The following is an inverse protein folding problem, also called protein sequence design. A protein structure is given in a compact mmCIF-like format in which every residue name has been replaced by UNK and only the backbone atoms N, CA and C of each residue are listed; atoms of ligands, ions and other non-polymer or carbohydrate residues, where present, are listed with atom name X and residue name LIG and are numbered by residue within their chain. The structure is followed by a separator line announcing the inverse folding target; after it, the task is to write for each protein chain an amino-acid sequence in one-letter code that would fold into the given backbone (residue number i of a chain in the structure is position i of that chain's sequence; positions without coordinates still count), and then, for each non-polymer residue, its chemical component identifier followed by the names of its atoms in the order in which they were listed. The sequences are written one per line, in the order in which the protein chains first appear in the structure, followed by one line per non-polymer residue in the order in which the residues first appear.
data_IF_653088465616
#
_entry.id   IF_653088465616
#
_cell.length_a   1.000
_cell.length_b   1.000
_cell.length_c   1.000
_cell.angle_alpha   90.00
_cell.angle_beta   90.00
_cell.angle_gamma   90.00
#
_symmetry.space_group_name_H-M   'P 1'
#
loop_
_entity.id
_entity.type
_entity.pdbx_description
1 polymer ?
#
# COMPACT_ATOMS: atom_id res chain seq x y z
N UNK A 1 3.31 -17.00 19.91
CA UNK A 1 3.69 -16.15 18.74
C UNK A 1 3.68 -14.81 18.90
N UNK A 2 5.24 -14.16 18.59
CA UNK A 2 5.97 -12.93 18.95
C UNK A 2 4.50 -11.92 18.08
N UNK A 3 3.71 -11.41 18.85
CA UNK A 3 3.05 -10.40 17.80
C UNK A 3 3.24 -9.13 17.17
N UNK A 4 4.16 -8.69 18.45
CA UNK A 4 4.74 -7.27 18.23
C UNK A 4 6.17 -7.47 17.31
N UNK A 5 6.56 -8.32 17.42
CA UNK A 5 7.54 -8.26 15.89
C UNK A 5 7.07 -8.15 15.13
N UNK A 6 5.60 -8.36 14.72
CA UNK A 6 5.14 -8.07 13.54
C UNK A 6 4.34 -6.73 12.48
N UNK A 7 4.93 -6.03 13.73
CA UNK A 7 4.05 -4.54 13.47
C UNK A 7 5.97 -3.99 12.69
N UNK A 8 5.21 -3.01 11.21
CA UNK A 8 6.44 -2.56 10.41
C UNK A 8 5.37 -1.30 10.03
N UNK A 9 6.77 -0.23 10.18
CA UNK A 9 6.56 1.21 10.06
C UNK A 9 6.76 1.47 8.19
N UNK A 10 5.43 1.57 7.36
CA UNK A 10 5.60 1.33 6.13
C UNK A 10 5.61 3.18 5.18
N UNK A 11 6.80 3.65 5.40
CA UNK A 11 6.74 4.40 4.31
C UNK A 11 7.08 5.05 3.04
N UNK A 12 5.74 4.82 2.86
CA UNK A 12 4.82 5.62 1.78
C UNK A 12 3.72 6.50 1.85
N UNK A 13 3.73 6.68 3.08
CA UNK A 13 2.54 8.10 3.45
C UNK A 13 3.66 8.50 4.90
N UNK A 14 4.48 9.02 4.91
CA UNK A 14 5.53 9.93 5.84
C UNK A 14 4.66 10.81 5.94
N UNK A 15 4.55 11.80 7.02
CA UNK A 15 4.06 13.34 7.54
C UNK A 15 4.53 14.30 6.60
N UNK A 16 3.88 14.62 6.21
CA UNK A 16 4.18 16.17 4.67
C UNK A 16 3.62 17.96 5.44
N UNK A 17 4.72 18.55 4.99
CA UNK A 17 4.33 19.69 5.44
C UNK A 17 3.77 20.39 4.75
N UNK A 18 3.39 19.47 3.01
CA UNK A 18 2.47 20.45 2.27
C UNK A 18 2.24 19.15 1.48
N UNK A 19 0.76 18.93 1.77
CA UNK A 19 0.20 17.78 0.66
C UNK A 19 0.14 17.67 -0.14
N UNK A 20 0.76 18.71 -1.30
CA UNK A 20 0.67 18.55 -2.35
C UNK A 20 1.61 18.17 -3.27
N UNK A 21 2.77 18.16 -2.22
CA UNK A 21 4.38 17.87 -2.44
C UNK A 21 4.51 16.87 -1.91
N UNK A 22 4.59 15.63 -2.51
CA UNK A 22 5.07 14.20 -1.77
C UNK A 22 6.31 14.60 -1.16
N UNK A 23 7.21 15.39 -2.23
CA UNK A 23 8.92 15.25 -1.77
C UNK A 23 8.96 16.27 -0.38
N UNK A 24 7.88 16.76 -0.07
CA UNK A 24 7.93 18.08 1.38
C UNK A 24 7.88 17.17 2.69
N UNK A 25 8.42 15.91 3.06
CA UNK A 25 8.50 15.48 4.24
C UNK A 25 8.45 16.38 5.85
N UNK A 26 7.48 16.22 6.78
CA UNK A 26 8.03 16.85 7.70
C UNK A 26 8.76 15.80 8.33
N UNK A 27 10.11 16.57 8.65
CA UNK A 27 11.32 15.55 8.66
C UNK A 27 11.23 15.23 10.77
N UNK A 28 10.52 16.53 11.12
CA UNK A 28 10.97 16.78 12.72
C UNK A 28 9.75 16.11 13.60
N UNK A 29 8.15 15.76 12.51
CA UNK A 29 7.87 15.07 13.10
C UNK A 29 8.14 13.51 12.75
N UNK A 30 8.46 13.23 11.32
CA UNK A 30 9.20 11.69 11.19
C UNK A 30 9.62 11.59 12.31
N UNK A 31 11.02 12.32 12.72
CA UNK A 31 11.84 11.76 13.23
C UNK A 31 11.26 11.55 15.11
N UNK A 32 10.61 12.31 15.35
CA UNK A 32 9.30 12.05 16.64
C UNK A 32 8.78 10.82 16.61
N UNK A 33 8.47 10.53 15.83
CA UNK A 33 7.33 9.32 15.16
C UNK A 33 8.65 7.92 15.24
N UNK A 34 9.41 8.03 14.68
CA UNK A 34 10.55 7.09 14.64
C UNK A 34 10.96 6.88 15.90
N UNK A 35 11.56 7.92 16.85
CA UNK A 35 11.62 8.02 18.21
C UNK A 35 10.96 7.15 19.30
N UNK A 36 9.75 7.62 19.04
CA UNK A 36 8.54 6.79 19.70
C UNK A 36 8.30 5.25 19.63
N UNK A 37 8.51 4.69 18.16
CA UNK A 37 8.10 3.75 17.77
C UNK A 37 9.40 2.92 18.25
N UNK A 38 10.57 3.19 17.83
CA UNK A 38 11.83 2.70 18.47
C UNK A 38 11.64 2.24 20.39
N UNK A 39 11.39 3.43 20.97
CA UNK A 39 11.32 3.34 22.34
C UNK A 39 10.53 2.47 22.49
N UNK A 40 9.40 2.16 22.17
CA UNK A 40 8.06 0.81 21.96
C UNK A 40 8.97 -0.93 21.84
N UNK A 41 9.93 -0.84 21.03
CA UNK A 41 11.17 -1.67 20.40
C UNK A 41 10.46 -2.10 19.51
N UNK A 42 9.54 -1.24 18.65
CA UNK A 42 9.70 -1.94 17.22
C UNK A 42 10.83 -1.31 16.46
N UNK A 43 10.88 -1.68 15.26
CA UNK A 43 12.21 -1.62 14.20
C UNK A 43 12.53 -2.14 12.95
N UNK A 44 11.41 -1.99 12.56
CA UNK A 44 10.82 -2.24 11.23
C UNK A 44 10.58 -1.46 10.29
N UNK A 45 11.19 -1.13 9.08
CA UNK A 45 11.13 0.52 7.85
C UNK A 45 10.86 -0.43 6.63
N UNK A 46 9.79 0.05 5.94
CA UNK A 46 9.41 -0.15 4.99
C UNK A 46 9.26 0.60 3.48
N UNK A 47 10.51 0.71 2.69
CA UNK A 47 11.01 1.90 2.33
C UNK A 47 10.49 1.36 0.56
N UNK A 48 10.48 2.69 -0.64
CA UNK A 48 10.88 2.34 -2.05
C UNK A 48 11.76 3.37 -2.38
N UNK A 49 12.40 2.78 -3.17
CA UNK A 49 13.01 3.86 -4.46
C UNK A 49 12.26 4.99 -5.10
N UNK A 50 11.21 4.88 -4.91
CA UNK A 50 9.97 6.09 -5.58
C UNK A 50 8.88 6.82 -4.61
N UNK A 51 8.77 6.15 -3.64
CA UNK A 51 8.36 6.94 -2.08
C UNK A 51 8.58 8.13 -2.15
N UNK A 52 7.85 8.97 -1.78
CA UNK A 52 7.79 10.39 -1.88
C UNK A 52 8.93 11.21 -3.17
N UNK A 53 8.63 10.95 -4.33
CA UNK A 53 9.35 11.72 -5.26
C UNK A 53 11.14 11.03 -4.93
N UNK A 54 10.94 9.60 -4.17
CA UNK A 54 12.32 9.70 -4.13
C UNK A 54 13.62 9.99 -2.99
N UNK A 55 12.77 10.77 -2.27
CA UNK A 55 13.27 11.42 -0.84
C UNK A 55 13.15 10.37 0.44
N UNK A 56 12.20 9.46 0.58
CA UNK A 56 11.67 8.64 1.53
C UNK A 56 13.36 7.79 1.76
N UNK A 57 14.00 7.81 1.27
CA UNK A 57 15.18 6.46 1.58
C UNK A 57 16.21 8.20 2.15
N UNK A 58 16.25 9.08 1.67
CA UNK A 58 16.93 10.16 2.49
C UNK A 58 16.35 10.64 3.87
N UNK A 59 15.27 10.72 3.78
CA UNK A 59 14.31 10.90 5.21
C UNK A 59 14.61 9.80 6.44
N UNK A 60 14.63 8.96 6.11
CA UNK A 60 14.78 7.29 6.54
C UNK A 60 16.49 7.34 7.06
N UNK A 61 16.94 7.79 6.02
CA UNK A 61 18.35 8.01 6.43
C UNK A 61 18.50 9.16 7.92
N UNK A 62 18.00 10.40 7.76
CA UNK A 62 18.23 11.57 8.40
C UNK A 62 17.60 11.04 9.90
N UNK A 63 16.38 10.35 9.94
CA UNK A 63 15.60 9.68 10.93
C UNK A 63 15.96 8.43 11.62
N UNK A 64 16.84 7.79 10.90
CA UNK A 64 16.99 6.22 10.96
C UNK A 64 18.92 5.99 11.59
N UNK A 65 19.42 6.35 10.51
CA UNK A 65 20.90 5.76 10.20
C UNK A 65 21.58 6.53 10.88
N UNK A 66 21.54 7.43 10.37
CA UNK A 66 22.25 9.09 11.23
C UNK A 66 22.37 8.69 13.08
N UNK A 67 20.66 8.51 13.13
CA UNK A 67 21.06 8.22 14.67
C UNK A 67 20.95 7.29 16.14
N UNK A 68 20.89 5.58 14.90
CA UNK A 68 20.45 4.53 15.73
C UNK A 68 21.41 3.62 14.96
N UNK A 69 22.20 2.74 15.99
CA UNK A 69 22.90 1.60 15.95
C UNK A 69 22.24 0.66 14.66
N UNK A 70 23.33 0.33 13.79
CA UNK A 70 22.90 -0.56 12.60
C UNK A 70 22.04 -1.32 12.68
N UNK A 71 22.26 -2.48 13.88
CA UNK A 71 22.03 -3.66 14.43
C UNK A 71 20.40 -3.47 15.28
N UNK A 72 19.99 -2.25 15.70
CA UNK A 72 18.93 -1.72 16.20
C UNK A 72 17.49 -1.58 15.56
N UNK A 73 18.13 -1.31 14.03
CA UNK A 73 16.88 -1.71 13.22
C UNK A 73 17.14 -2.26 12.17
N UNK A 74 15.81 -2.30 10.94
CA UNK A 74 15.84 -2.78 9.97
C UNK A 74 15.03 -2.53 9.20
N UNK A 75 16.18 -2.51 7.50
CA UNK A 75 15.23 -1.37 6.22
C UNK A 75 14.84 -2.43 5.31
N UNK A 76 13.77 -2.54 4.66
CA UNK A 76 13.34 -3.20 3.62
C UNK A 76 12.97 -1.90 2.35
N UNK A 77 13.56 -2.16 1.60
CA UNK A 77 14.12 -1.50 0.40
C UNK A 77 13.54 -2.21 -1.04
N UNK A 78 13.06 -1.72 -2.15
CA UNK A 78 12.48 -2.21 -3.63
C UNK A 78 13.07 -2.02 -4.56
N UNK A 79 13.13 -3.03 -5.64
CA UNK A 79 14.03 -2.23 -6.89
C UNK A 79 12.70 -1.36 -7.81
N UNK A 80 13.17 -0.20 -8.48
CA UNK A 80 11.92 -0.12 -9.02
C UNK A 80 12.01 -0.94 -10.30
N UNK A 81 10.85 -1.47 -10.61
CA UNK A 81 11.15 -2.67 -11.75
C UNK A 81 10.55 -1.98 -12.78
N UNK A 82 9.76 -1.10 -13.14
CA UNK A 82 9.17 -0.05 -14.50
C UNK A 82 10.59 0.81 -14.92
N UNK A 83 11.46 0.88 -13.81
CA UNK A 83 12.41 1.50 -14.70
C UNK A 83 13.55 1.18 -15.05
N UNK A 84 13.49 -0.58 -15.24
CA UNK A 84 14.76 -1.07 -15.46
C UNK A 84 14.82 -1.14 -17.19
N UNK A 85 15.85 -1.01 -17.83
CA UNK A 85 15.97 -1.05 -19.50
C UNK A 85 17.06 -1.89 -19.91
N UNK A 86 17.96 -2.35 -18.71
CA UNK A 86 18.94 -3.20 -19.17
C UNK A 86 19.53 -3.88 -17.86
N UNK A 87 19.85 -5.96 -17.91
CA UNK A 87 20.37 -5.70 -16.45
C UNK A 87 21.38 -5.02 -15.67
N UNK A 88 22.57 -4.03 -15.81
CA UNK A 88 22.90 -3.50 -15.66
C UNK A 88 22.32 -2.46 -14.60
N UNK A 89 20.98 -2.04 -15.04
CA UNK A 89 20.52 -0.97 -13.94
C UNK A 89 19.92 -1.96 -12.59
N UNK A 90 20.10 -2.74 -12.35
CA UNK A 90 19.87 -3.53 -11.33
C UNK A 90 21.33 -3.12 -10.45
N UNK A 91 22.58 -3.29 -10.28
CA UNK A 91 23.27 -2.63 -9.84
C UNK A 91 23.41 -0.84 -9.67
N UNK A 92 22.95 -0.83 -10.41
CA UNK A 92 22.80 0.50 -10.73
C UNK A 92 21.75 1.02 -9.48
N UNK A 93 20.78 0.98 -9.71
CA UNK A 93 19.28 1.35 -8.77
C UNK A 93 19.94 0.48 -7.24
N UNK A 94 20.58 -0.39 -7.15
CA UNK A 94 21.06 -0.99 -5.89
C UNK A 94 21.76 -0.01 -5.38
N UNK A 95 23.03 0.02 -5.95
CA UNK A 95 24.07 1.07 -5.26
C UNK A 95 23.74 2.90 -4.74
N UNK A 96 22.57 3.10 -6.10
CA UNK A 96 22.00 4.39 -5.45
C UNK A 96 21.11 4.38 -3.91
N UNK A 97 20.41 3.61 -4.14
CA UNK A 97 19.08 3.18 -2.65
C UNK A 97 20.16 2.91 -1.54
N UNK A 98 21.62 2.28 -1.56
CA UNK A 98 22.40 2.38 -0.85
C UNK A 98 23.53 3.46 -0.37
N UNK A 99 23.42 4.25 -1.30
CA UNK A 99 24.06 5.18 -1.13
C UNK A 99 22.96 6.41 -0.48
N UNK A 100 21.78 6.46 -0.74
CA UNK A 100 20.74 7.54 -0.29
C UNK A 100 20.50 7.06 1.16
N UNK A 101 20.32 5.74 1.05
CA UNK A 101 19.77 5.35 2.83
C UNK A 101 21.40 5.66 3.81
N UNK A 102 22.49 5.47 2.98
CA UNK A 102 23.88 5.38 3.84
C UNK A 102 23.94 4.16 4.69
N UNK A 103 23.21 3.11 4.20
CA UNK A 103 23.58 1.66 4.37
C UNK A 103 24.65 0.89 3.67
N UNK A 104 25.01 -0.23 3.82
CA UNK A 104 25.89 -1.32 3.04
C UNK A 104 25.11 -2.56 2.78
N UNK A 105 24.07 -2.75 3.53
CA UNK A 105 23.48 -3.68 3.10
C UNK A 105 21.69 -4.04 3.61
N UNK A 106 20.41 -4.56 2.87
CA UNK A 106 19.31 -4.22 3.08
C UNK A 106 19.10 -4.99 4.19
N UNK A 107 18.38 -5.64 4.95
CA UNK A 107 17.49 -6.49 6.21
C UNK A 107 16.78 -7.29 5.23
N UNK A 108 15.12 -6.67 4.29
CA UNK A 108 14.78 -7.35 3.47
C UNK A 108 15.42 -6.39 2.28
N UNK A 109 14.87 -7.14 0.87
CA UNK A 109 14.86 -6.70 -0.77
C UNK A 109 14.19 -7.44 -1.72
N UNK A 110 13.13 -6.44 -2.18
CA UNK A 110 12.26 -6.84 -2.73
C UNK A 110 11.72 -6.01 -4.64
N UNK A 111 12.08 -7.33 -5.53
CA UNK A 111 11.45 -6.82 -6.70
C UNK A 111 10.07 -6.25 -6.64
N UNK A 112 9.75 -4.58 -6.58
CA UNK A 112 8.80 -4.27 -6.30
C UNK A 112 7.63 -4.26 -7.76
N UNK A 113 6.69 -4.25 -7.29
CA UNK A 113 5.22 -4.79 -8.16
C UNK A 113 5.05 -5.48 -8.89
N UNK A 114 5.62 -6.75 -8.59
CA UNK A 114 5.09 -7.62 -9.72
C UNK A 114 3.89 -7.75 -9.98
N UNK A 115 3.22 -7.66 -11.21
CA UNK A 115 2.45 -7.71 -12.04
C UNK A 115 2.85 -8.22 -13.58
N UNK A 116 1.55 -8.18 -14.43
CA UNK A 116 1.65 -8.74 -15.95
C UNK A 116 2.97 -8.32 -16.50
N UNK A 117 2.66 -6.86 -16.60
CA UNK A 117 4.13 -6.11 -17.53
C UNK A 117 5.45 -6.49 -16.90
N UNK A 118 5.32 -5.42 -15.46
CA UNK A 118 6.61 -5.57 -14.86
C UNK A 118 6.92 -7.06 -14.34
N UNK A 119 6.37 -8.36 -14.41
CA UNK A 119 7.34 -9.29 -14.33
C UNK A 119 7.93 -9.93 -15.55
N UNK A 120 7.34 -9.25 -16.77
CA UNK A 120 8.38 -9.26 -18.09
C UNK A 120 9.42 -8.49 -17.53
N UNK A 121 9.33 -7.60 -17.32
CA UNK A 121 10.64 -6.58 -17.36
C UNK A 121 11.90 -6.98 -16.36
N UNK A 122 11.04 -7.21 -14.93
CA UNK A 122 12.21 -8.55 -14.23
C UNK A 122 12.92 -9.61 -14.56
N UNK A 123 12.11 -10.11 -15.62
CA UNK A 123 12.78 -11.35 -16.33
C UNK A 123 13.85 -11.04 -17.48
N UNK A 124 12.89 -10.52 -18.29
CA UNK A 124 14.03 -9.44 -19.47
C UNK A 124 15.61 -8.97 -18.88
N UNK A 125 15.14 -8.05 -17.39
CA UNK A 125 16.49 -7.60 -17.37
C UNK A 125 17.23 -8.53 -15.93
N UNK A 126 16.58 -9.49 -16.14
CA UNK A 126 16.87 -11.12 -14.54
C UNK A 126 17.33 -10.19 -13.32
N UNK A 127 16.08 -9.91 -13.23
CA UNK A 127 16.28 -9.31 -11.50
C UNK A 127 16.18 -10.49 -10.23
N UNK A 128 15.36 -11.32 -10.96
CA UNK A 128 15.57 -12.51 -9.92
C UNK A 128 16.84 -13.39 -9.68
N UNK A 129 17.46 -13.58 -10.52
CA UNK A 129 19.10 -14.03 -10.22
C UNK A 129 19.65 -12.86 -9.77
N UNK A 130 19.43 -11.27 -10.12
CA UNK A 130 19.97 -10.56 -9.18
C UNK A 130 19.88 -10.65 -8.02
N UNK A 131 18.66 -10.60 -7.38
CA UNK A 131 18.72 -10.46 -5.92
C UNK A 131 19.20 -11.93 -5.01
N UNK A 132 18.73 -13.31 -5.77
CA UNK A 132 19.40 -14.39 -5.54
C UNK A 132 21.34 -13.90 -4.64
N UNK A 133 21.18 -13.45 -5.62
CA UNK A 133 22.91 -12.73 -5.77
C UNK A 133 22.83 -11.95 -4.75
N UNK A 134 22.33 -11.09 -4.20
CA UNK A 134 22.35 -9.94 -3.24
C UNK A 134 22.87 -11.03 -2.20
N UNK A 135 21.45 -11.80 -1.86
CA UNK A 135 21.22 -12.82 -0.65
C UNK A 135 22.77 -13.05 -0.09
N UNK A 136 23.32 -14.37 -1.64
CA UNK A 136 23.99 -14.57 -1.41
C UNK A 136 25.29 -14.09 -1.37
N UNK A 137 25.70 -12.89 -1.61
CA UNK A 137 27.10 -12.06 -0.80
C UNK A 137 26.64 -11.29 0.15
N UNK A 138 25.85 -10.90 0.64
CA UNK A 138 25.17 -10.54 1.90
C UNK A 138 24.95 -9.27 2.00
N UNK A 139 24.73 -8.73 0.72
CA UNK A 139 23.81 -7.24 0.01
C UNK A 139 22.52 -7.05 1.04
N UNK A 140 21.45 -8.49 0.75
CA UNK A 140 20.70 -8.46 1.12
C UNK A 140 20.22 -9.68 2.35
N UNK A 141 19.48 -9.32 3.34
CA UNK A 141 19.27 -10.88 4.76
C UNK A 141 18.64 -11.42 3.94
N UNK A 142 17.02 -11.16 3.31
CA UNK A 142 15.79 -11.80 3.00
C UNK A 142 15.62 -11.06 1.64
N UNK A 143 15.51 -11.88 0.51
CA UNK A 143 14.78 -11.49 -0.47
C UNK A 143 13.26 -11.81 -1.03
N UNK A 144 12.42 -10.91 -1.69
CA UNK A 144 11.54 -11.32 -2.33
C UNK A 144 10.88 -10.54 -3.34
N UNK A 145 9.35 -10.48 -3.16
CA UNK A 145 9.08 -9.36 -4.06
C UNK A 145 7.65 -8.54 -3.76
N UNK A 146 7.20 -7.75 -4.27
CA UNK A 146 5.71 -7.39 -3.46
C UNK A 146 4.93 -7.59 -4.94
N UNK A 147 3.62 -7.91 -4.91
CA UNK A 147 2.74 -8.48 -5.88
C UNK A 147 1.53 -8.05 -5.99
N UNK A 148 0.79 -7.75 -6.98
CA UNK A 148 -0.21 -6.64 -7.26
C UNK A 148 -1.12 -7.39 -8.36
N UNK A 149 -1.33 -8.82 -8.13
CA UNK A 149 -1.87 -9.36 -9.43
C UNK A 149 -2.72 -10.65 -9.07
N UNK A 150 -3.39 -11.17 -9.69
CA UNK A 150 -4.39 -12.56 -9.25
C UNK A 150 -3.41 -13.59 -9.02
N UNK A 151 -3.78 -14.57 -8.25
CA UNK A 151 -3.55 -16.01 -7.58
C UNK A 151 -2.59 -16.97 -8.46
N UNK A 152 -3.45 -16.87 -10.02
CA UNK A 152 -2.99 -17.21 -11.70
C UNK A 152 -1.39 -16.78 -11.94
N UNK A 153 -1.56 -16.00 -11.78
CA UNK A 153 -0.01 -15.07 -11.76
C UNK A 153 1.27 -15.04 -11.08
N UNK A 154 0.55 -15.74 -9.41
CA UNK A 154 1.23 -15.56 -8.34
C UNK A 154 2.01 -17.16 -8.24
N UNK A 155 0.84 -17.83 -8.52
CA UNK A 155 1.21 -19.50 -8.64
C UNK A 155 2.20 -19.72 -9.99
N UNK A 156 2.44 -18.92 -11.29
CA UNK A 156 3.58 -18.88 -12.26
C UNK A 156 4.46 -18.69 -11.76
N UNK A 157 4.60 -17.57 -10.92
CA UNK A 157 5.97 -17.03 -10.53
C UNK A 157 6.65 -17.55 -9.28
N UNK A 158 5.56 -18.33 -8.59
CA UNK A 158 6.41 -19.25 -7.31
C UNK A 158 6.45 -20.57 -7.49
N UNK A 159 6.10 -20.98 -8.95
CA UNK A 159 6.53 -22.11 -9.77
C UNK A 159 7.99 -22.50 -10.69
N UNK A 160 7.99 -20.96 -10.77
CA UNK A 160 9.35 -20.78 -11.63
C UNK A 160 10.63 -20.04 -10.58
N UNK A 161 10.08 -19.62 -9.43
CA UNK A 161 11.19 -18.76 -8.47
C UNK A 161 10.96 -19.44 -6.99
N UNK A 162 9.66 -19.55 -6.48
CA UNK A 162 9.46 -20.05 -5.29
C UNK A 162 10.51 -20.51 -4.16
N UNK A 163 11.22 -21.43 -4.71
CA UNK A 163 12.41 -21.84 -3.61
C UNK A 163 13.58 -20.71 -3.71
N UNK A 164 14.02 -20.07 -4.23
CA UNK A 164 14.75 -19.01 -3.83
C UNK A 164 14.72 -18.08 -3.00
N UNK A 165 13.08 -17.74 -2.64
CA UNK A 165 12.58 -16.66 -2.25
C UNK A 165 12.41 -17.00 -0.41
N UNK A 166 11.94 -15.73 0.34
CA UNK A 166 12.02 -15.88 1.73
C UNK A 166 10.21 -15.52 2.33
N UNK A 167 10.23 -14.41 0.98
CA UNK A 167 9.12 -13.27 1.29
C UNK A 167 8.07 -13.13 0.32
N UNK A 168 6.78 -13.19 0.23
CA UNK A 168 6.03 -12.23 -0.50
C UNK A 168 5.23 -11.07 0.03
N UNK A 169 5.32 -10.24 -0.46
CA UNK A 169 4.78 -9.22 0.06
C UNK A 169 3.42 -8.94 -0.64
N UNK A 170 2.23 -9.31 0.21
CA UNK A 170 0.71 -9.03 -0.63
C UNK A 170 0.25 -7.84 -0.30
N UNK A 171 -0.44 -7.58 -0.97
CA UNK A 171 -1.61 -6.75 -0.69
C UNK A 171 -3.24 -7.30 0.06
N UNK A 172 -3.67 -6.75 1.29
CA UNK A 172 -4.20 -8.29 2.09
C UNK A 172 -5.11 -7.38 3.42
N UNK A 173 -6.43 -7.00 3.45
CA UNK A 173 -6.97 -6.75 4.59
C UNK A 173 -8.22 -7.69 4.14
N UNK A 174 -9.12 -7.27 5.40
CA UNK A 174 -10.40 -7.89 5.41
C UNK A 174 -11.56 -7.92 4.35
N UNK A 175 -11.32 -6.28 3.57
CA UNK A 175 -12.20 -5.60 2.42
C UNK A 175 -12.03 -6.99 1.44
N UNK A 176 -10.88 -6.69 1.14
CA UNK A 176 -10.12 -7.78 -0.38
C UNK A 176 -9.84 -9.11 -0.12
N UNK A 177 -10.29 -9.49 1.11
CA UNK A 177 -9.78 -10.86 1.35
C UNK A 177 -10.57 -11.88 0.33
N UNK A 178 -12.42 -12.15 0.00
CA UNK A 178 -13.14 -12.59 -0.99
C UNK A 178 -13.32 -11.45 -2.40
N UNK A 179 -12.57 -10.80 -1.89
CA UNK A 179 -12.01 -9.78 -3.53
C UNK A 179 -11.75 -10.62 -4.78
N UNK A 180 -12.93 -10.57 -6.04
CA UNK A 180 -12.53 -11.30 -7.03
C UNK A 180 -11.31 -10.97 -8.29
N UNK A 181 -10.61 -9.84 -8.03
CA UNK A 181 -10.12 -9.30 -8.81
C UNK A 181 -8.40 -9.47 -7.71
N UNK A 182 -8.63 -8.93 -6.65
CA UNK A 182 -7.54 -8.86 -5.88
C UNK A 182 -6.76 -10.54 -5.35
N UNK A 183 -8.14 -10.79 -5.02
CA UNK A 183 -7.83 -12.40 -4.33
C UNK A 183 -7.09 -12.87 -3.12
N UNK A 184 -7.06 -11.95 -2.60
CA UNK A 184 -5.84 -11.69 -1.67
C UNK A 184 -5.71 -13.05 -0.59
N UNK A 185 -7.01 -13.77 -0.62
CA UNK A 185 -7.37 -15.15 0.47
C UNK A 185 -6.24 -16.25 -0.24
N UNK A 186 -6.67 -16.31 -1.41
CA UNK A 186 -5.60 -16.96 -2.77
C UNK A 186 -4.73 -17.30 -2.91
N UNK A 187 -3.92 -15.81 -2.57
CA UNK A 187 -2.47 -15.49 -2.93
C UNK A 187 -1.81 -15.70 -1.52
N UNK A 188 -2.48 -15.58 -0.36
CA UNK A 188 -2.04 -16.51 0.85
C UNK A 188 -1.59 -17.39 1.06
N UNK A 189 -2.70 -18.35 0.36
CA UNK A 189 -2.82 -19.63 0.72
C UNK A 189 -1.66 -20.22 -0.09
N UNK A 190 -1.98 -19.48 -1.33
CA UNK A 190 -0.94 -20.07 -2.30
C UNK A 190 1.18 -19.62 -1.64
N UNK A 191 0.91 -18.62 -0.60
CA UNK A 191 2.47 -18.70 0.00
C UNK A 191 2.58 -19.32 1.01
N UNK A 192 1.37 -19.81 1.92
CA UNK A 192 1.58 -21.17 2.90
C UNK A 192 2.31 -22.45 2.57
N UNK A 193 1.35 -22.70 0.84
CA UNK A 193 1.89 -23.75 0.22
C UNK A 193 3.23 -23.93 0.07
N UNK A 194 3.91 -23.09 -0.40
CA UNK A 194 4.79 -22.74 -0.77
C UNK A 194 6.17 -22.51 0.23
N UNK A 195 5.34 -22.35 1.35
CA UNK A 195 6.39 -22.20 2.51
C UNK A 195 7.01 -20.98 3.16
N UNK A 196 6.42 -19.93 2.41
CA UNK A 196 7.03 -18.29 2.26
C UNK A 196 6.53 -17.70 2.99
N UNK A 197 7.10 -16.75 4.20
CA UNK A 197 6.62 -15.89 4.84
C UNK A 197 5.59 -14.33 3.93
N UNK A 198 5.02 -14.47 4.80
CA UNK A 198 3.91 -13.18 4.28
C UNK A 198 3.92 -11.77 4.93
N UNK A 199 4.50 -10.85 4.09
CA UNK A 199 4.42 -9.42 4.49
C UNK A 199 3.14 -8.84 3.89
N UNK A 200 2.33 -8.26 4.85
CA UNK A 200 1.11 -7.19 4.52
C UNK A 200 1.55 -5.79 3.82
N UNK A 201 1.14 -5.24 2.97
CA UNK A 201 0.73 -4.22 2.58
C UNK A 201 -0.60 -3.80 2.60
N UNK A 202 -1.31 -2.50 2.32
CA UNK A 202 -2.55 -1.85 2.14
C UNK A 202 -3.55 -2.54 3.40
N UNK A 203 -3.34 -2.90 4.78
CA UNK A 203 -4.15 -3.59 5.57
C UNK A 203 -4.88 -2.28 6.06
N UNK A 204 -5.14 -1.63 5.89
CA UNK A 204 -6.13 -0.79 5.82
C UNK A 204 -6.71 0.54 4.22
N UNK A 205 -6.22 -0.53 3.18
CA UNK A 205 -6.24 0.42 1.74
C UNK A 205 -6.73 1.60 1.76
N UNK A 206 -5.41 1.85 1.63
CA UNK A 206 -5.00 3.45 1.50
C UNK A 206 -5.86 4.28 2.21
N UNK A 207 -6.37 3.83 3.52
CA UNK A 207 -7.56 4.82 4.61
C UNK A 207 -9.30 4.29 4.10
N UNK A 208 -9.36 3.50 2.86
CA UNK A 208 -10.81 3.34 2.96
C UNK A 208 -11.36 2.64 4.42
N UNK A 209 -10.67 1.62 5.00
CA UNK A 209 -11.07 1.27 6.16
C UNK A 209 -11.92 1.60 6.96
N UNK A 210 -10.69 2.85 7.30
CA UNK A 210 -10.67 4.04 8.26
C UNK A 210 -11.49 5.17 8.33
N UNK A 211 -11.72 5.26 7.33
CA UNK A 211 -12.95 6.16 6.66
C UNK A 211 -13.80 5.63 6.13
N UNK A 212 -15.03 4.65 6.45
CA UNK A 212 -16.14 4.45 5.82
C UNK A 212 -17.30 5.39 6.67
N UNK A 213 -18.34 5.14 5.83
CA UNK A 213 -19.69 5.89 6.08
C UNK A 213 -20.10 6.02 7.65
N UNK A 214 -20.63 6.79 8.10
CA UNK A 214 -20.98 7.36 9.29
C UNK A 214 -21.82 6.08 9.97
N UNK A 215 -22.70 5.16 8.95
CA UNK A 215 -23.80 4.43 9.72
C UNK A 215 -22.70 2.85 10.27
N UNK A 216 -20.88 2.92 9.12
CA UNK A 216 -20.47 1.13 9.43
C UNK A 216 -19.58 2.10 10.60
N UNK A 217 -19.00 3.54 10.69
CA UNK A 217 -18.48 3.97 12.25
C UNK A 217 -19.53 3.54 13.37
N UNK A 218 -20.79 3.76 12.81
CA UNK A 218 -21.39 3.55 14.16
C UNK A 218 -21.28 1.66 14.97
N UNK A 219 -21.15 1.18 13.79
CA UNK A 219 -21.39 -0.66 13.69
C UNK A 219 -20.53 -0.73 14.90
N UNK A 220 -19.19 -0.41 13.92
CA UNK A 220 -17.93 -0.59 14.99
C UNK A 220 -18.16 -0.09 16.35
N UNK A 221 -18.79 1.24 16.81
CA UNK A 221 -18.54 1.50 17.62
C UNK A 221 -19.54 0.70 18.66
N UNK A 222 -20.52 0.17 18.27
CA UNK A 222 -21.62 -0.85 19.11
C UNK A 222 -21.22 -1.98 19.40
N UNK A 223 -20.05 -2.20 18.41
CA UNK A 223 -19.90 -3.63 18.38
C UNK A 223 -18.73 -4.25 19.66
N UNK A 224 -18.02 -3.05 19.62
CA UNK A 224 -16.41 -2.84 20.68
C UNK A 224 -16.32 -1.03 20.69
N UNK A 225 -16.46 -0.23 21.48
CA UNK A 225 -15.93 0.74 21.59
C UNK A 225 -14.92 1.31 22.03
N UNK A 226 -13.81 0.55 22.51
CA UNK A 226 -12.71 0.45 23.13
C UNK A 226 -11.35 0.24 22.13
N UNK A 227 -11.84 -0.23 20.90
CA UNK A 227 -11.18 -0.50 19.55
C UNK A 227 -11.71 0.24 18.67
N UNK A 228 -10.37 0.89 18.05
CA UNK A 228 -10.62 1.39 16.90
C UNK A 228 -10.51 0.73 15.67
N UNK A 229 -11.40 1.52 14.57
CA UNK A 229 -11.33 0.65 13.54
C UNK A 229 -10.18 0.17 12.76
N UNK A 230 -9.04 0.81 12.88
CA UNK A 230 -7.69 0.04 12.40
C UNK A 230 -7.37 -0.96 13.05
N UNK A 231 -7.34 -1.19 14.35
CA UNK A 231 -6.79 -2.32 15.34
C UNK A 231 -7.42 -3.70 14.87
N UNK A 232 -8.69 -3.45 14.21
CA UNK A 232 -9.49 -4.62 13.55
C UNK A 232 -8.96 -5.06 12.58
N UNK A 233 -8.91 -4.31 11.66
CA UNK A 233 -8.52 -4.18 10.32
C UNK A 233 -6.29 -4.87 10.44
N UNK A 234 -5.95 -5.00 11.13
CA UNK A 234 -4.33 -4.55 11.76
C UNK A 234 -4.20 -5.93 12.37
N UNK A 235 -5.55 -6.16 13.06
CA UNK A 235 -5.37 -7.97 14.30
C UNK A 235 -6.39 -8.93 13.14
N UNK A 236 -6.68 -8.39 12.14
CA UNK A 236 -6.95 -8.96 11.51
C UNK A 236 -5.89 -9.88 9.93
N UNK A 237 -5.40 -9.12 9.93
CA UNK A 237 -3.90 -9.34 9.31
C UNK A 237 -2.98 -10.25 9.58
N UNK A 238 -2.84 -10.00 10.84
CA UNK A 238 -1.13 -9.90 11.98
C UNK A 238 -1.68 -11.40 12.60
N UNK A 239 -3.18 -11.77 12.63
CA UNK A 239 -3.91 -12.91 13.36
C UNK A 239 -3.67 -14.34 12.05
N UNK A 240 -3.12 -13.76 11.33
CA UNK A 240 -2.66 -14.96 10.10
C UNK A 240 -1.40 -15.84 10.19
N UNK A 241 -1.65 -16.71 10.32
CA UNK A 241 -0.49 -17.71 11.09
C UNK A 241 1.23 -17.54 9.99
N UNK A 242 1.03 -17.28 8.44
CA UNK A 242 2.13 -17.22 7.58
C UNK A 242 2.45 -15.31 6.85
N UNK A 243 1.46 -14.90 8.63
CA UNK A 243 1.90 -13.34 8.03
C UNK A 243 3.53 -12.69 9.38
N UNK A 244 4.33 -12.48 8.77
CA UNK A 244 5.33 -11.86 9.66
C UNK A 244 5.79 -10.53 10.05
N UNK A 245 4.81 -9.61 8.92
CA UNK A 245 4.51 -8.53 8.77
C UNK A 245 3.52 -7.51 8.23
N UNK A 246 2.89 -6.70 9.04
CA UNK A 246 1.82 -5.75 9.15
C UNK A 246 2.20 -4.62 8.49
N UNK A 247 2.45 -4.07 7.56
CA UNK A 247 3.11 -2.26 7.20
C UNK A 247 2.09 -1.49 7.24
N UNK A 248 2.09 -0.54 8.19
CA UNK A 248 1.54 0.63 8.39
C UNK A 248 1.40 1.59 8.33
N UNK A 249 1.29 2.54 7.40
CA UNK A 249 1.45 3.72 6.41
C UNK A 249 0.55 4.65 7.70
N UNK A 250 1.43 5.77 8.34
CA UNK A 250 1.09 6.45 9.24
C UNK A 250 1.67 7.86 8.85
N UNK A 251 0.63 9.28 9.54
CA UNK A 251 1.64 10.23 8.74
C UNK A 251 0.98 11.44 9.69
N UNK A 252 0.42 11.01 10.83
CA UNK A 252 -0.14 11.56 12.21
C UNK A 252 0.53 10.49 13.36
N UNK A 253 1.02 11.49 14.69
CA UNK A 253 1.21 11.01 15.73
C UNK A 253 0.02 10.15 16.54
N UNK A 254 -1.06 10.45 16.49
CA UNK A 254 -2.08 9.71 16.59
C UNK A 254 -2.51 8.19 16.12
N UNK A 255 -2.12 7.89 14.76
CA UNK A 255 -2.07 6.80 13.77
C UNK A 255 -0.57 6.11 14.57
N UNK A 256 0.33 6.42 15.02
CA UNK A 256 1.29 5.82 15.56
C UNK A 256 1.21 5.54 17.23
N UNK A 257 0.46 6.28 17.97
CA UNK A 257 -0.09 5.83 19.12
C UNK A 257 -1.66 4.32 19.03
N UNK A 258 -2.27 4.21 18.08
CA UNK A 258 -2.96 3.75 18.01
C UNK A 258 -2.59 2.24 17.47
N UNK A 259 -1.61 2.63 16.50
CA UNK A 259 -1.19 1.50 16.09
C UNK A 259 -0.23 0.53 17.07
N UNK A 260 0.85 1.68 17.86
CA UNK A 260 1.80 0.66 18.82
C UNK A 260 1.07 0.57 20.16
N UNK A 261 -0.44 0.93 20.72
CA UNK A 261 -0.95 0.58 21.35
C UNK A 261 -1.66 -1.15 20.88
N UNK A 262 -2.38 -1.29 19.66
CA UNK A 262 -2.66 -2.47 19.01
C UNK A 262 -1.70 -3.13 19.40
N UNK A 263 -0.45 -3.34 18.81
CA UNK A 263 0.75 -4.34 18.79
C UNK A 263 1.42 -4.58 19.84
N UNK A 264 1.56 -3.68 21.39
CA UNK A 264 2.10 -3.76 22.57
C UNK A 264 0.60 -4.49 23.23
N UNK A 265 -0.62 -4.51 23.19
CA UNK A 265 -1.69 -5.33 23.66
C UNK A 265 -1.99 -6.21 22.47
N UNK A 266 -1.72 -7.01 21.64
CA UNK A 266 -2.14 -7.49 20.81
C UNK A 266 -2.92 -8.77 21.35
N UNK A 267 -4.13 -9.16 20.72
CA UNK A 267 -5.28 -9.49 20.83
C UNK A 267 -5.66 -10.38 19.27
N UNK A 268 -5.21 -11.90 19.09
CA UNK A 268 -5.62 -12.48 18.30
C UNK A 268 -7.23 -12.27 17.93
N UNK A 269 -7.83 -12.22 16.45
CA UNK A 269 -8.87 -11.56 15.90
C UNK A 269 -10.09 -12.80 16.30
N UNK A 270 -10.85 -12.35 17.12
CA UNK A 270 -11.73 -13.62 17.91
C UNK A 270 -12.43 -14.24 16.10
N UNK A 271 -13.39 -15.34 16.59
CA UNK A 271 -14.42 -15.60 15.16
C UNK A 271 -15.57 -15.16 14.96
N UNK A 272 -16.15 -14.57 16.50
CA UNK A 272 -17.00 -13.29 16.29
C UNK A 272 -16.75 -12.03 15.92
N UNK A 273 -15.37 -11.53 15.93
CA UNK A 273 -14.94 -10.45 15.22
C UNK A 273 -14.50 -10.53 14.05
N UNK A 274 -14.32 -11.88 13.10
CA UNK A 274 -13.93 -12.06 11.78
C UNK A 274 -15.13 -12.26 10.96
N UNK A 275 -16.62 -12.49 12.03
CA UNK A 275 -17.76 -12.66 11.08
C UNK A 275 -18.52 -11.34 10.81
N UNK A 276 -18.54 -10.57 12.49
CA UNK A 276 -17.99 -8.91 12.27
C UNK A 276 -17.37 -8.34 11.20
N UNK A 277 -16.11 -8.58 11.11
CA UNK A 277 -15.24 -7.99 9.82
C UNK A 277 -16.35 -8.37 8.10
N UNK A 278 -16.74 -9.68 7.92
CA UNK A 278 -17.00 -10.14 7.07
C UNK A 278 -18.10 -9.37 6.50
N UNK A 279 -18.87 -9.16 7.60
CA UNK A 279 -20.20 -8.29 7.16
C UNK A 279 -20.07 -6.83 7.10
N UNK A 280 -19.36 -6.38 8.14
CA UNK A 280 -18.66 -4.71 7.14
C UNK A 280 -17.76 -4.78 5.90
N UNK A 281 -17.27 -6.13 5.58
CA UNK A 281 -16.79 -5.94 4.09
C UNK A 281 -18.09 -5.96 3.22
N UNK A 282 -18.93 -6.66 3.28
CA UNK A 282 -20.20 -6.70 2.39
C UNK A 282 -20.59 -5.10 2.34
N UNK A 283 -21.29 -4.62 3.80
CA UNK A 283 -21.55 -3.26 3.18
C UNK A 283 -21.07 -2.86 2.99
N UNK A 284 -19.14 -2.73 3.33
CA UNK A 284 -18.66 -1.43 3.04
C UNK A 284 -18.51 -1.20 1.27
N UNK A 285 -18.51 -2.62 0.43
CA UNK A 285 -18.22 -2.48 -1.00
C UNK A 285 -19.71 -2.17 -1.32
N UNK A 286 -20.77 -2.48 -0.61
CA UNK A 286 -21.79 -1.75 -0.85
C UNK A 286 -21.89 -0.26 -1.35
N UNK A 287 -20.96 0.46 -0.69
CA UNK A 287 -20.70 2.00 -0.57
C UNK A 287 -20.02 2.68 -1.14
N UNK A 288 -18.97 1.73 -2.15
CA UNK A 288 -18.07 2.30 -2.53
C UNK A 288 -18.43 2.66 -4.31
N UNK A 289 -18.42 3.49 -4.91
CA UNK A 289 -18.80 3.92 -6.64
C UNK A 289 -17.40 3.26 -6.89
N UNK A 290 -15.95 3.58 -6.26
CA UNK A 290 -14.82 2.68 -6.90
C UNK A 290 -13.94 2.22 -5.93
N UNK A 291 -13.70 0.97 -5.78
CA UNK A 291 -12.73 0.59 -4.95
C UNK A 291 -11.20 1.21 -4.61
N UNK A 292 -10.69 2.56 -5.03
CA UNK A 292 -9.61 2.88 -5.20
C UNK A 292 -8.56 2.80 -4.25
N UNK A 293 -7.84 2.54 -4.03
CA UNK A 293 -6.94 2.64 -3.00
C UNK A 293 -6.01 4.13 -2.93
N UNK A 294 -5.73 4.74 -3.44
CA UNK A 294 -5.24 5.83 -3.96
C UNK A 294 -3.69 5.93 -3.75
N UNK A 295 -3.15 4.90 -4.45
CA UNK A 295 -2.12 4.12 -4.70
C UNK A 295 -1.35 5.36 -5.59
N UNK A 296 -1.62 5.85 -7.07
CA UNK A 296 -1.69 6.77 -7.89
C UNK A 296 -0.38 6.17 -9.03
N UNK A 297 -0.27 4.82 -8.69
CA UNK A 297 0.25 3.88 -9.80
C UNK A 297 0.27 4.39 -11.24
N UNK A 298 -1.41 4.96 -11.60
CA UNK A 298 -2.06 4.80 -12.55
C UNK A 298 -1.76 6.14 -13.32
N UNK A 299 -1.37 7.22 -12.24
CA UNK A 299 -0.88 8.75 -12.61
C UNK A 299 -0.07 8.27 -13.99
N UNK A 300 1.37 8.18 -13.77
CA UNK A 300 2.71 8.03 -13.97
C UNK A 300 2.29 7.61 -15.67
N UNK A 301 1.37 6.85 -15.83
CA UNK A 301 0.72 5.81 -16.99
C UNK A 301 -0.39 6.33 -18.01
N UNK A 302 -0.53 7.41 -17.36
CA UNK A 302 -1.68 8.44 -18.16
C UNK A 302 -1.06 9.43 -19.27
N UNK A 303 -1.24 9.28 -20.15
CA UNK A 303 -0.84 10.09 -21.45
C UNK A 303 -1.35 11.45 -21.83
N UNK A 304 -2.90 11.45 -20.28
CA UNK A 304 -3.70 12.80 -20.50
C UNK A 304 -3.19 13.80 -19.10
N UNK A 305 -2.62 12.62 -18.53
CA UNK A 305 -2.04 13.46 -17.04
C UNK A 305 -3.62 13.64 -16.20
N UNK A 306 -4.20 12.93 -16.27
CA UNK A 306 -5.80 12.84 -15.66
C UNK A 306 -5.21 12.52 -14.06
N UNK A 307 -5.68 13.36 -13.36
CA UNK A 307 -5.65 12.63 -11.66
C UNK A 307 -6.54 12.07 -11.34
N UNK A 308 -6.74 11.03 -11.53
CA UNK A 308 -7.64 9.95 -11.48
C UNK A 308 -7.78 9.48 -10.40
N UNK A 309 -7.08 9.56 -9.24
CA UNK A 309 -7.15 9.06 -8.12
C UNK A 309 -8.06 10.27 -7.24
N UNK A 310 -7.72 11.59 -7.48
CA UNK A 310 -8.56 12.53 -7.27
C UNK A 310 -10.20 12.40 -7.39
N UNK A 311 -10.63 12.32 -9.17
CA UNK A 311 -11.38 11.88 -9.84
C UNK A 311 -12.43 10.82 -8.49
N UNK A 312 -11.97 9.88 -8.64
CA UNK A 312 -12.17 9.03 -7.65
C UNK A 312 -12.39 9.01 -6.06
N UNK A 313 -11.54 9.79 -5.71
CA UNK A 313 -11.57 10.59 -4.26
C UNK A 313 -13.56 10.77 -4.24
N UNK A 314 -13.21 12.18 -4.88
CA UNK A 314 -14.48 13.03 -4.98
C UNK A 314 -15.70 12.14 -5.15
N UNK A 315 -15.18 11.50 -6.28
CA UNK A 315 -16.76 10.20 -6.72
C UNK A 315 -17.78 9.75 -5.57
N UNK A 316 -16.05 8.73 -4.52
CA UNK A 316 -16.78 7.77 -3.20
C UNK A 316 -17.13 8.72 -2.07
N UNK A 317 -16.82 9.62 -2.35
CA UNK A 317 -17.10 10.99 -1.56
C UNK A 317 -18.99 11.39 -1.50
N UNK A 318 -18.86 11.55 -2.70
CA UNK A 318 -20.32 12.21 -3.65
C UNK A 318 -21.19 11.19 -3.18
N UNK A 319 -21.07 9.64 -3.56
CA UNK A 319 -21.72 8.51 -3.02
C UNK A 319 -22.22 8.47 -1.69
N UNK A 320 -21.31 8.48 -0.77
CA UNK A 320 -21.46 8.59 0.84
C UNK A 320 -22.34 9.76 1.14
N UNK A 321 -22.56 10.70 0.99
CA UNK A 321 -23.17 12.01 0.97
C UNK A 321 -23.85 12.79 0.08
N UNK A 322 -25.07 11.82 -0.52
CA UNK A 322 -25.73 12.16 -1.79
C UNK A 322 -26.39 13.34 -1.81
N UNK A 323 -26.83 13.91 -0.56
CA UNK A 323 -27.80 15.37 -0.19
C UNK A 323 -26.40 16.66 -0.16
N UNK A 324 -25.35 16.27 -0.04
CA UNK A 324 -24.04 17.11 -0.23
C UNK A 324 -23.97 17.73 -1.93
N UNK A 325 -23.60 18.96 -2.11
CA UNK A 325 -23.32 19.50 -3.32
C UNK A 325 -22.16 20.16 -3.06
N UNK A 326 -21.61 19.85 -1.66
CA UNK A 326 -19.95 20.33 -2.03
C UNK A 326 -19.16 19.29 -2.93
N UNK A 327 -19.36 18.50 -3.18
CA UNK A 327 -18.48 17.25 -3.83
C UNK A 327 -18.70 17.67 -5.69
N UNK A 328 -19.66 18.57 -5.71
CA UNK A 328 -19.88 18.71 -7.14
C UNK A 328 -18.72 19.99 -8.03
N UNK A 329 -18.76 21.03 -6.57
CA UNK A 329 -17.84 21.94 -6.62
C UNK A 329 -16.65 21.56 -6.77
N UNK A 330 -15.88 20.46 -5.48
CA UNK A 330 -14.51 19.94 -5.65
C UNK A 330 -14.56 19.32 -7.05
N UNK A 331 -15.60 18.57 -7.61
CA UNK A 331 -15.84 18.48 -9.37
C UNK A 331 -15.22 19.05 -10.21
N UNK A 332 -15.84 20.20 -10.41
CA UNK A 332 -15.72 21.53 -11.24
C UNK A 332 -14.10 22.14 -10.75
N UNK A 333 -14.04 22.54 -9.40
CA UNK A 333 -12.78 23.01 -9.17
C UNK A 333 -12.01 22.13 -10.11
N UNK A 334 -11.58 20.96 -9.90
CA UNK A 334 -10.93 19.45 -10.40
C UNK A 334 -11.00 19.46 -11.75
N UNK A 335 -11.94 19.91 -12.53
CA UNK A 335 -11.96 19.70 -13.85
C UNK A 335 -11.59 20.86 -14.62
N UNK A 336 -11.40 22.04 -13.82
CA UNK A 336 -10.96 23.25 -14.22
C UNK A 336 -9.58 23.32 -14.20
N UNK A 337 -8.95 23.15 -13.03
CA UNK A 337 -7.43 23.39 -12.86
C UNK A 337 -6.79 22.56 -13.05
N UNK A 338 -6.88 21.08 -13.24
CA UNK A 338 -6.22 20.14 -14.18
C UNK A 338 -6.95 19.22 -14.76
N UNK A 339 -6.12 18.15 -15.32
CA UNK A 339 -6.95 17.44 -16.80
C UNK A 339 -8.16 17.31 -16.34
N UNK A 340 -9.41 17.57 -17.30
CA UNK A 340 -10.59 16.96 -17.23
C UNK A 340 -10.57 15.25 -17.74
N UNK A 341 -11.60 15.00 -16.74
CA UNK A 341 -11.74 13.15 -17.11
C UNK A 341 -12.29 12.58 -18.67
N UNK A 342 -12.72 13.83 -19.67
CA UNK A 342 -13.25 13.90 -20.49
C UNK A 342 -11.91 13.90 -21.39
N UNK A 343 -10.58 13.78 -21.20
CA UNK A 343 -9.91 13.79 -21.74
C UNK A 343 -9.16 12.32 -21.64
N UNK A 344 -9.93 11.45 -21.16
CA UNK A 344 -9.63 10.19 -21.45
C UNK A 344 -9.43 9.68 -23.09
N UNK A 345 -8.82 9.09 -23.14
CA UNK A 345 -8.60 8.31 -24.71
C UNK A 345 -8.52 6.74 -24.74
N UNK A 346 -9.13 6.43 -23.93
CA UNK A 346 -9.57 5.01 -23.68
C UNK A 346 -7.92 3.83 -24.13
N UNK A 347 -6.80 4.14 -23.91
CA UNK A 347 -5.44 3.78 -24.08
C UNK A 347 -5.52 2.41 -23.47
N UNK A 348 -6.08 2.28 -22.37
CA UNK A 348 -6.06 1.40 -21.09
C UNK A 348 -4.71 1.41 -20.18
N UNK A 349 -3.72 1.86 -20.78
CA UNK A 349 -2.30 1.72 -19.93
C UNK A 349 -2.49 1.93 -18.44
N UNK A 350 -3.34 2.42 -17.70
CA UNK A 350 -3.57 2.68 -16.16
C UNK A 350 -4.35 1.72 -16.14
N UNK A 351 -5.30 0.71 -16.39
CA UNK A 351 -5.52 -0.40 -16.08
C UNK A 351 -4.56 -1.23 -15.42
N UNK A 352 -3.13 -2.17 -16.64
CA UNK A 352 -2.17 -2.33 -16.49
C UNK A 352 -1.53 -2.05 -15.03
N UNK A 353 -1.70 -1.04 -14.78
CA UNK A 353 -0.85 -0.34 -13.67
C UNK A 353 -1.59 -0.26 -12.42
N UNK A 354 -3.32 -0.24 -12.17
CA UNK A 354 -3.89 -0.28 -11.34
C UNK A 354 -3.93 -1.69 -10.52
N UNK A 355 -3.41 -1.37 -8.82
CA UNK A 355 -3.37 -2.68 -8.26
C UNK A 355 -4.55 -3.17 -7.76
N UNK A 356 -5.56 -2.81 -7.42
CA UNK A 356 -7.04 -2.81 -7.46
C UNK A 356 -7.52 -3.26 -8.81
N UNK A 357 -7.33 -3.51 -10.03
CA UNK A 357 -7.93 -4.09 -11.45
C UNK A 357 -9.10 -3.29 -11.47
N UNK A 358 -9.06 -1.60 -10.82
CA UNK A 358 -10.05 -0.74 -11.74
C UNK A 358 -10.57 -0.93 -13.22
N UNK A 359 -11.39 -1.09 -14.03
CA UNK A 359 -11.24 -0.70 -15.27
C UNK A 359 -11.58 0.80 -14.79
N UNK A 360 -10.78 1.60 -15.33
CA UNK A 360 -10.72 2.87 -15.36
C UNK A 360 -11.03 4.25 -15.82
N UNK A 361 -10.96 3.53 -17.43
CA UNK A 361 -11.79 4.37 -18.37
C UNK A 361 -13.71 4.74 -18.63
N UNK A 362 -13.91 3.29 -18.24
CA UNK A 362 -15.25 3.07 -17.64
C UNK A 362 -15.63 3.84 -16.46
N UNK A 363 -15.33 3.80 -15.51
CA UNK A 363 -15.22 4.33 -14.17
C UNK A 363 -14.93 6.26 -13.73
N UNK A 364 -14.13 6.49 -15.40
CA UNK A 364 -14.27 8.13 -15.42
C UNK A 364 -15.26 8.39 -16.32
N UNK A 365 -16.32 7.58 -16.78
CA UNK A 365 -16.93 7.70 -18.41
C UNK A 365 -18.17 8.07 -16.95
N UNK A 366 -18.76 6.54 -15.93
CA UNK A 366 -19.57 6.77 -14.65
C UNK A 366 -19.42 7.67 -13.87
N UNK A 367 -18.65 8.33 -13.51
CA UNK A 367 -18.09 9.30 -12.33
C UNK A 367 -18.42 10.91 -13.83
N UNK A 368 -18.06 11.31 -14.98
CA UNK A 368 -18.73 12.01 -15.45
C UNK A 368 -20.14 12.15 -15.64
N UNK A 369 -21.27 11.15 -15.92
CA UNK A 369 -22.31 11.22 -15.60
C UNK A 369 -22.75 11.43 -14.54
N UNK A 370 -22.63 11.01 -13.35
CA UNK A 370 -23.05 11.42 -11.96
C UNK A 370 -22.59 12.52 -11.84
N UNK A 371 -21.42 12.89 -12.44
CA UNK A 371 -21.65 14.89 -11.57
C UNK A 371 -22.29 15.75 -12.69
N UNK A 372 -21.92 15.54 -14.58
CA UNK A 372 -22.38 16.29 -15.76
C UNK A 372 -23.85 15.92 -15.67
N UNK A 373 -24.39 14.72 -15.64
CA UNK A 373 -25.94 14.76 -16.09
C UNK A 373 -27.03 14.72 -15.42
N UNK A 374 -26.42 14.14 -14.12
CA UNK A 374 -27.39 13.71 -12.97
C UNK A 374 -27.67 15.06 -11.59
N UNK A 375 -27.02 15.90 -12.20
CA UNK A 375 -27.06 17.20 -10.98
C UNK A 375 -27.76 18.38 -11.56
N UNK A 376 -28.87 18.54 -11.23
CA UNK A 376 -29.74 19.97 -11.50
C UNK A 376 -29.40 20.96 -9.90
N UNK A 377 -28.33 21.66 -10.70
CA UNK A 377 -28.15 22.97 -9.36
C UNK A 377 -29.27 23.60 -8.65
N UNK A 378 -29.57 23.55 -7.58
CA UNK A 378 -30.56 24.19 -7.11
C UNK A 378 -32.14 23.20 -7.27
N UNK A 379 -31.76 22.24 -6.53
CA UNK A 379 -33.09 21.47 -5.97
C UNK A 379 -33.43 21.78 -4.48
#
# INVERSE_FOLDING_TARGET
MDYKSKFGFGCMRLPQTDIKDPAKIDQELFNEMVDKYMEKGFNYFDTSYAYHDGVSEVAIRKAIVERYPRESYQICDKMPTWALTSPEDNDKFVNEMLERLGIDYFDVFFIHNINIPWLKLAEENNSFEYIKKMKENGTAKKIGFSFHDNADLLKKVLDKYGDMLDIVQLELNYLDWEDKSIQAHKCYDLCVEYGLDVYVMEPLKGGVIVNPPKEIKNDFKEFNPDKSIASFAIRFCASLEHVKMVLCGMSKMSDMDDNCDTFENFEPITDEENEFLSKMAEKLYSKLAVPCSECEYCLDSCPSEIPISDYFHIYNASKNQPESNIYRLYYDKLKNEETPADQCTYCEECIDHCTQKINIPEELEKLREHFEEGFTPYG
#
